data_IF_753307649126
#
_entry.id   IF_753307649126
#
_cell.length_a   1.000
_cell.length_b   1.000
_cell.length_c   1.000
_cell.angle_alpha   90.00
_cell.angle_beta   90.00
_cell.angle_gamma   90.00
#
_symmetry.space_group_name_H-M   'P 1'
#
loop_
_entity.id
_entity.type
_entity.pdbx_description
1 polymer ?
#
# COMPACT_ATOMS: atom_id res chain seq x y z
N UNK A 1 -13.64 0.79 -4.78
CA UNK A 1 -12.65 -0.81 -4.40
C UNK A 1 -11.55 -0.34 -3.63
N UNK A 2 -11.77 -0.99 -2.57
CA UNK A 2 -10.54 -0.39 -1.34
C UNK A 2 -9.56 -1.92 -1.66
N UNK A 3 -8.49 -1.10 -1.72
CA UNK A 3 -7.58 -1.97 -1.57
C UNK A 3 -6.85 -1.47 -0.45
N UNK A 4 -6.56 -2.69 0.36
CA UNK A 4 -5.63 -2.97 1.93
C UNK A 4 -4.40 -3.22 1.75
N UNK A 5 -3.14 -2.65 2.11
CA UNK A 5 -1.94 -2.88 2.24
C UNK A 5 -1.31 -2.81 3.47
N UNK A 6 -0.77 -3.95 4.06
CA UNK A 6 0.00 -3.58 4.99
C UNK A 6 1.57 -3.30 5.08
N UNK A 7 1.69 -2.22 5.66
CA UNK A 7 3.10 -2.03 5.95
C UNK A 7 4.51 -3.13 6.63
N UNK A 8 5.46 -3.82 5.41
CA UNK A 8 6.59 -3.89 6.14
C UNK A 8 7.06 -3.34 6.97
N UNK A 9 7.24 -3.18 8.44
CA UNK A 9 8.08 -2.55 9.33
C UNK A 9 8.75 -3.73 10.20
N UNK A 10 10.10 -3.51 10.44
CA UNK A 10 11.16 -4.05 11.25
C UNK A 10 10.39 -3.40 12.86
N UNK A 11 10.17 -4.53 13.46
CA UNK A 11 9.61 -4.47 15.12
C UNK A 11 10.45 -4.22 15.53
N UNK A 12 10.54 -3.35 16.32
CA UNK A 12 11.58 -3.04 17.51
C UNK A 12 10.75 -2.79 18.60
N UNK A 13 10.31 -4.22 19.46
CA UNK A 13 9.71 -4.39 20.67
C UNK A 13 10.87 -3.43 22.00
N UNK A 14 10.15 -2.63 22.52
CA UNK A 14 11.12 -2.16 23.91
C UNK A 14 9.84 -1.62 24.54
N UNK A 15 9.52 -2.18 26.18
CA UNK A 15 9.20 -1.47 26.91
C UNK A 15 7.94 -1.09 27.71
N UNK A 16 7.83 -1.76 28.85
CA UNK A 16 6.87 -1.76 29.59
C UNK A 16 6.62 -0.20 30.50
N UNK A 17 5.12 0.62 30.52
CA UNK A 17 4.73 1.13 31.16
C UNK A 17 3.10 1.11 31.08
N UNK A 18 3.61 0.67 33.09
CA UNK A 18 1.66 0.92 32.96
C UNK A 18 1.40 2.56 33.94
N UNK A 19 0.55 3.16 32.68
CA UNK A 19 0.06 4.01 33.52
C UNK A 19 -1.68 4.70 33.72
N UNK A 20 -2.74 4.05 34.46
CA UNK A 20 -3.76 4.69 34.61
C UNK A 20 -4.55 5.62 33.58
N UNK A 21 -6.04 4.87 33.16
CA UNK A 21 -7.21 5.56 32.59
C UNK A 21 -7.58 6.99 33.08
N UNK A 22 -6.68 7.93 31.90
CA UNK A 22 -8.14 9.38 31.62
C UNK A 22 -8.43 9.33 30.18
N UNK A 23 -9.97 8.72 30.48
CA UNK A 23 -10.36 9.50 29.25
C UNK A 23 -10.08 10.84 28.52
N UNK A 24 -9.25 10.38 27.40
CA UNK A 24 -9.05 11.69 26.46
C UNK A 24 -9.97 11.55 25.68
N UNK A 25 -11.00 12.35 25.82
CA UNK A 25 -11.92 12.88 24.69
C UNK A 25 -10.75 13.13 23.80
N UNK A 26 -10.88 12.38 22.34
CA UNK A 26 -10.71 12.18 21.09
C UNK A 26 -10.69 13.48 20.31
N UNK A 27 -10.02 14.66 20.43
CA UNK A 27 -9.84 15.50 19.56
C UNK A 27 -9.61 15.27 18.33
N UNK A 28 -10.35 14.99 17.34
CA UNK A 28 -10.37 14.57 15.72
C UNK A 28 -9.08 15.83 15.92
N UNK A 29 -8.04 15.73 15.50
CA UNK A 29 -6.97 16.20 15.08
C UNK A 29 -7.11 15.61 13.53
N UNK A 30 -7.18 16.55 12.22
CA UNK A 30 -7.23 16.19 11.10
C UNK A 30 -5.85 15.38 10.64
N UNK A 31 -5.89 14.26 10.29
CA UNK A 31 -5.02 13.60 9.89
C UNK A 31 -3.91 14.40 9.83
N UNK A 32 -2.83 14.07 10.00
CA UNK A 32 -1.24 14.88 9.64
C UNK A 32 -1.06 13.87 7.81
N UNK A 33 -0.85 14.95 6.99
CA UNK A 33 -0.88 14.34 5.98
C UNK A 33 0.23 12.93 6.00
N UNK A 34 -0.41 11.99 5.50
CA UNK A 34 0.56 10.62 5.54
C UNK A 34 2.00 10.43 4.37
N UNK A 35 3.16 10.55 4.66
CA UNK A 35 3.97 10.68 3.86
C UNK A 35 4.39 9.30 3.83
N UNK A 36 3.97 8.97 1.62
CA UNK A 36 4.15 7.74 1.69
C UNK A 36 5.75 7.27 1.33
N UNK A 37 6.22 8.06 1.17
CA UNK A 37 7.61 8.39 0.61
C UNK A 37 8.78 7.41 1.68
N UNK A 38 9.31 6.65 1.07
CA UNK A 38 10.22 5.25 1.71
C UNK A 38 9.39 4.47 2.58
N UNK A 39 8.29 4.25 1.97
CA UNK A 39 7.16 3.33 2.73
C UNK A 39 7.21 1.87 2.00
N UNK A 40 7.05 0.89 2.19
CA UNK A 40 7.03 -0.07 1.64
C UNK A 40 5.90 -0.99 1.92
N UNK A 41 4.45 -1.54 0.81
CA UNK A 41 3.51 -2.05 1.51
C UNK A 41 3.32 -3.39 0.58
N UNK A 42 2.60 -4.35 1.24
CA UNK A 42 2.41 -5.85 0.96
C UNK A 42 0.50 -5.76 0.59
N UNK A 43 0.18 -6.01 -0.98
CA UNK A 43 -1.55 -6.36 -0.53
C UNK A 43 -1.94 -7.51 0.11
N UNK A 44 -2.91 -7.05 0.93
CA UNK A 44 -3.60 -8.20 1.52
C UNK A 44 -5.08 -8.35 1.20
N UNK A 45 -5.46 -7.22 0.50
CA UNK A 45 -6.97 -7.14 -0.27
C UNK A 45 -7.13 -6.54 -1.47
N UNK A 46 -7.76 -6.84 -2.78
CA UNK A 46 -7.67 -6.27 -3.39
C UNK A 46 -9.43 -6.30 -4.28
N UNK A 47 -10.30 -4.98 -4.01
CA UNK A 47 -11.73 -4.98 -4.47
C UNK A 47 -12.39 -5.12 -3.46
N UNK A 48 -11.87 -5.76 -1.98
CA UNK A 48 -13.23 -6.72 -1.08
C UNK A 48 -12.89 -8.17 -1.40
N UNK A 49 -11.58 -8.79 -2.12
CA UNK A 49 -10.89 -9.91 -1.73
C UNK A 49 -9.77 -9.91 -1.26
N UNK A 50 -9.50 -11.01 -0.39
CA UNK A 50 -8.09 -11.33 -0.31
C UNK A 50 -7.45 -11.68 -1.36
N UNK A 51 -5.81 -11.46 -1.37
CA UNK A 51 -5.21 -11.81 -2.00
C UNK A 51 -4.73 -13.49 -2.27
N UNK A 52 -4.37 -13.76 -3.26
CA UNK A 52 -4.44 -15.50 -3.43
C UNK A 52 -3.15 -15.91 -2.76
N UNK A 53 -3.39 -17.04 -1.99
CA UNK A 53 -2.46 -17.97 -1.36
C UNK A 53 -1.12 -17.51 -2.26
N UNK A 54 0.06 -17.33 -1.30
CA UNK A 54 1.66 -17.22 -2.02
C UNK A 54 1.53 -15.84 -2.80
N UNK A 55 0.77 -14.76 -2.71
CA UNK A 55 1.08 -13.36 -3.80
C UNK A 55 2.01 -12.97 -2.94
N UNK A 56 3.26 -12.61 -3.77
CA UNK A 56 4.08 -11.67 -3.50
C UNK A 56 3.89 -10.04 -4.00
N UNK A 57 2.49 -9.46 -3.63
CA UNK A 57 1.97 -8.20 -4.67
C UNK A 57 2.77 -7.06 -3.36
N UNK A 58 3.72 -6.40 -3.92
CA UNK A 58 4.17 -5.01 -2.65
C UNK A 58 3.83 -3.93 -3.76
N UNK A 59 4.04 -2.90 -2.97
CA UNK A 59 4.36 -1.53 -3.77
C UNK A 59 5.20 -0.56 -2.61
N UNK A 60 6.07 0.07 -2.92
CA UNK A 60 7.11 0.94 -2.79
C UNK A 60 7.28 2.25 -2.90
N UNK A 61 6.71 3.34 -2.39
CA UNK A 61 7.19 4.48 -2.47
C UNK A 61 8.47 4.91 -2.11
N UNK A 62 9.33 4.87 -3.21
CA UNK A 62 10.53 5.88 -3.36
C UNK A 62 10.64 7.22 -3.33
N UNK A 63 11.78 7.86 -3.04
CA UNK A 63 11.83 9.45 -3.31
C UNK A 63 11.61 10.18 -4.74
N UNK A 64 11.39 11.23 -4.68
CA UNK A 64 10.94 11.68 -6.12
C UNK A 64 9.45 11.35 -6.66
N UNK A 65 8.40 10.91 -6.47
CA UNK A 65 7.48 10.89 -6.72
C UNK A 65 7.74 9.12 -7.49
N UNK A 66 8.57 8.25 -7.33
CA UNK A 66 8.68 6.99 -7.71
C UNK A 66 8.06 5.91 -6.89
N UNK A 67 7.68 5.01 -7.79
CA UNK A 67 6.88 3.56 -7.04
C UNK A 67 7.52 2.89 -8.11
N UNK A 68 7.81 1.62 -7.03
CA UNK A 68 7.90 -0.08 -7.39
C UNK A 68 6.99 -0.93 -7.23
N UNK A 69 7.24 -1.98 -7.50
CA UNK A 69 6.40 -3.23 -6.73
C UNK A 69 6.87 -4.67 -7.46
N UNK A 70 6.19 -5.58 -6.83
CA UNK A 70 5.57 -6.65 -7.06
C UNK A 70 4.16 -6.71 -7.89
N UNK A 71 3.68 -7.50 -8.93
CA UNK A 71 2.60 -7.82 -9.13
C UNK A 71 2.06 -9.03 -8.59
N UNK A 72 2.93 -9.99 -8.14
CA UNK A 72 2.66 -11.12 -7.62
C UNK A 72 3.52 -12.08 -8.50
N UNK A 73 3.74 -11.71 -10.13
CA UNK A 73 4.59 -12.28 -11.16
C UNK A 73 5.37 -11.38 -11.66
N UNK A 74 5.15 -10.39 -11.93
CA UNK A 74 5.92 -9.60 -12.43
C UNK A 74 6.34 -7.99 -11.51
N UNK A 75 7.75 -7.45 -12.08
CA UNK A 75 8.19 -6.17 -11.40
C UNK A 75 7.39 -5.57 -12.42
N UNK A 76 7.06 -4.38 -11.23
CA UNK A 76 6.51 -2.95 -12.30
C UNK A 76 7.03 -1.64 -11.08
N UNK A 77 7.79 -0.19 -12.11
CA UNK A 77 7.96 0.89 -11.79
C UNK A 77 7.17 1.75 -12.21
N UNK A 78 7.05 2.69 -11.80
CA UNK A 78 6.36 4.31 -12.37
C UNK A 78 6.72 5.07 -11.05
N UNK A 79 5.77 6.21 -11.51
CA UNK A 79 5.46 7.45 -10.99
C UNK A 79 4.15 7.47 -10.13
N UNK A 80 4.34 8.33 -8.54
CA UNK A 80 2.80 8.47 -8.10
C UNK A 80 3.06 9.98 -7.72
N UNK A 81 2.28 10.92 -7.50
CA UNK A 81 2.11 12.32 -7.26
C UNK A 81 1.10 12.04 -6.34
N UNK A 82 1.21 12.92 -5.08
CA UNK A 82 0.67 12.71 -3.69
C UNK A 82 0.14 14.60 -3.47
N UNK A 83 -0.85 14.57 -3.22
CA UNK A 83 -1.69 16.17 -2.73
C UNK A 83 -2.22 15.80 -2.00
N UNK A 84 -1.84 15.86 -0.01
CA UNK A 84 -2.82 15.43 0.69
C UNK A 84 -3.28 14.17 1.27
N UNK A 85 -4.75 13.79 0.72
CA UNK A 85 -5.14 12.38 0.86
C UNK A 85 -5.79 11.99 -0.96
N UNK A 86 -5.07 12.77 -1.81
CA UNK A 86 -5.43 12.47 -3.44
C UNK A 86 -3.73 11.80 -4.00
N UNK A 87 -3.99 10.98 -4.18
CA UNK A 87 -3.03 9.98 -5.40
C UNK A 87 -3.14 10.08 -6.37
N UNK A 88 -2.42 10.46 -7.54
CA UNK A 88 -2.21 9.75 -9.10
C UNK A 88 -1.47 9.14 -9.30
N UNK A 89 -0.88 7.68 -9.50
CA UNK A 89 -0.14 6.61 -10.22
C UNK A 89 -0.23 6.92 -11.87
N UNK A 90 0.96 6.72 -11.99
CA UNK A 90 1.46 7.64 -13.38
C UNK A 90 1.24 6.10 -14.04
N UNK A 91 1.11 5.77 -15.30
CA UNK A 91 1.80 4.29 -16.40
C UNK A 91 2.65 4.05 -15.40
N UNK A 92 2.38 2.39 -15.20
CA UNK A 92 3.29 1.46 -15.14
C UNK A 92 3.77 0.59 -15.98
N UNK A 93 5.31 0.71 -15.95
CA UNK A 93 6.27 -0.26 -16.73
C UNK A 93 6.06 -1.62 -15.85
N UNK A 94 5.76 -2.74 -16.50
CA UNK A 94 6.28 -4.18 -15.94
C UNK A 94 6.49 -5.37 -16.75
N UNK A 95 7.27 -5.61 -16.09
CA UNK A 95 8.26 -7.16 -16.89
C UNK A 95 7.16 -7.79 -17.44
N UNK A 96 7.12 -9.19 -18.72
CA UNK A 96 6.33 -9.70 -19.11
C UNK A 96 6.51 -11.34 -18.69
N UNK A 97 6.61 -11.84 -17.91
CA UNK A 97 7.27 -13.37 -17.61
C UNK A 97 5.89 -14.01 -17.90
N UNK A 98 5.66 -14.90 -18.16
CA UNK A 98 4.75 -16.44 -17.80
C UNK A 98 4.67 -16.99 -16.63
N UNK A 99 3.95 -16.49 -16.01
CA UNK A 99 3.25 -16.93 -14.44
C UNK A 99 1.65 -17.93 -14.64
N UNK A 100 1.42 -18.82 -13.57
CA UNK A 100 0.40 -19.41 -13.34
C UNK A 100 -0.49 -18.27 -13.50
N UNK A 101 -2.01 -19.00 -14.14
CA UNK A 101 -2.86 -17.66 -14.10
C UNK A 101 -3.87 -16.97 -13.09
N UNK A 102 -3.71 -17.37 -11.98
CA UNK A 102 -4.18 -16.66 -11.37
C UNK A 102 -3.21 -15.71 -10.48
N UNK A 103 -1.77 -15.89 -10.66
CA UNK A 103 -1.06 -14.86 -10.06
C UNK A 103 -1.16 -13.84 -11.39
N UNK A 104 -1.08 -13.99 -12.83
CA UNK A 104 -1.21 -13.03 -13.54
C UNK A 104 -2.62 -12.66 -13.52
N UNK A 105 -3.78 -12.96 -13.26
CA UNK A 105 -5.51 -12.36 -13.18
C UNK A 105 -5.05 -11.31 -12.17
N UNK A 106 -4.30 -12.01 -10.78
CA UNK A 106 -4.32 -10.86 -9.76
C UNK A 106 -3.43 -9.61 -10.23
N UNK A 107 -2.09 -9.91 -10.68
CA UNK A 107 -1.61 -8.92 -11.07
C UNK A 107 -1.70 -7.90 -12.53
N UNK A 108 -2.45 -8.45 -13.44
CA UNK A 108 -3.66 -7.40 -13.91
C UNK A 108 -4.42 -6.30 -13.75
N UNK A 109 -5.08 -7.59 -12.45
CA UNK A 109 -6.33 -6.54 -11.65
C UNK A 109 -5.52 -5.30 -10.76
N UNK A 110 -4.59 -5.46 -9.55
CA UNK A 110 -4.01 -4.78 -9.20
C UNK A 110 -3.10 -3.61 -10.01
N UNK A 111 -2.55 -3.71 -10.97
CA UNK A 111 -2.12 -3.14 -11.75
C UNK A 111 -3.02 -1.77 -12.14
N UNK A 112 -3.94 -2.35 -12.69
CA UNK A 112 -5.24 -1.76 -12.88
C UNK A 112 -5.91 -1.07 -11.97
N UNK A 113 -5.85 -1.45 -10.66
CA UNK A 113 -5.99 -0.76 -9.78
C UNK A 113 -5.59 0.60 -9.44
N UNK A 114 -4.03 0.22 -9.00
CA UNK A 114 -2.82 0.73 -8.90
C UNK A 114 -3.40 3.00 -9.53
N UNK A 115 -3.08 2.26 -11.09
CA UNK A 115 -3.40 3.30 -12.00
C UNK A 115 -4.95 4.14 -12.02
N UNK A 116 -5.64 3.53 -11.21
CA UNK A 116 -7.23 4.11 -11.11
C UNK A 116 -6.89 4.42 -10.00
N UNK A 117 -6.51 4.53 -8.77
CA UNK A 117 -6.70 5.20 -7.44
C UNK A 117 -6.53 6.70 -7.90
N UNK A 118 -7.84 7.47 -7.25
CA UNK A 118 -7.45 8.50 -6.91
C UNK A 118 -7.44 9.36 -5.36
N UNK A 119 -7.32 8.39 -4.28
CA UNK A 119 -7.27 8.75 -2.82
C UNK A 119 -6.70 7.68 -1.88
N UNK A 120 -6.17 8.29 -1.14
CA UNK A 120 -5.43 6.92 0.02
C UNK A 120 -5.90 7.53 1.05
N UNK A 121 -5.57 6.67 2.21
CA UNK A 121 -6.03 6.46 3.89
C UNK A 121 -4.73 5.87 4.40
N UNK A 122 -4.32 6.29 5.58
CA UNK A 122 -3.26 5.54 6.27
C UNK A 122 -3.67 5.79 7.48
N UNK A 123 -4.18 4.24 7.88
CA UNK A 123 -4.51 4.22 9.37
C UNK A 123 -3.59 3.31 10.27
N UNK A 124 -2.86 3.62 10.72
CA UNK A 124 -1.67 2.60 11.78
C UNK A 124 -1.25 2.04 10.29
N UNK A 125 -1.01 0.65 10.46
CA UNK A 125 -0.50 -0.06 9.49
C UNK A 125 -0.84 -0.67 8.49
N UNK A 126 -1.90 0.02 7.65
CA UNK A 126 -2.73 -0.01 6.42
C UNK A 126 -2.98 0.87 5.89
N UNK A 127 -2.30 0.65 4.51
CA UNK A 127 -2.85 1.34 3.39
C UNK A 127 -4.00 1.16 3.13
N UNK A 128 -4.81 2.15 2.25
CA UNK A 128 -6.42 2.28 1.50
C UNK A 128 -6.44 2.55 0.69
#
# INVERSE_FOLDING_TARGET
>A
MITQMRRLGTALAVGLALVACKAQKKLMQPAAPAYLNGTRWSLEDLGGKPVIAGSRATLTFLEAGKVEGNGSCNRFAGSAETNGATIKVGPLAATRMMCEQDASNQETEYLKALEGVHRFEVNGEKLY
#
